data_IF_373379172231
#
_entry.id   IF_373379172231
#
_cell.length_a   1.000
_cell.length_b   1.000
_cell.length_c   1.000
_cell.angle_alpha   90.00
_cell.angle_beta   90.00
_cell.angle_gamma   90.00
#
_symmetry.space_group_name_H-M   'P 1'
#
loop_
_entity.id
_entity.type
_entity.pdbx_description
1 polymer ?
2 water ?
#
# COMPACT_ATOMS: atom_id res chain seq x y z
N UNK A 4 43.18 6.93 4.35
CA UNK A 4 42.85 6.08 5.49
C UNK A 4 41.48 5.35 5.35
N UNK A 5 40.38 6.05 5.05
CA UNK A 5 39.08 5.36 4.98
C UNK A 5 39.07 4.30 3.89
N UNK A 6 38.60 3.11 4.26
CA UNK A 6 38.39 2.05 3.28
C UNK A 6 37.28 2.47 2.33
N UNK A 7 37.54 2.33 1.04
CA UNK A 7 36.58 2.67 0.00
C UNK A 7 35.73 1.46 -0.36
N UNK A 8 34.41 1.57 -0.35
CA UNK A 8 33.57 0.43 -0.74
C UNK A 8 33.67 0.19 -2.24
N UNK A 9 33.58 -1.07 -2.64
CA UNK A 9 33.73 -1.44 -4.05
C UNK A 9 32.49 -2.19 -4.53
N UNK A 10 31.71 -1.55 -5.41
CA UNK A 10 30.50 -2.19 -5.94
C UNK A 10 30.80 -3.51 -6.64
N UNK A 11 31.95 -3.61 -7.30
CA UNK A 11 32.33 -4.86 -7.96
C UNK A 11 32.44 -6.02 -7.00
N UNK A 12 32.45 -5.74 -5.70
CA UNK A 12 32.58 -6.72 -4.63
C UNK A 12 31.24 -7.13 -4.05
N UNK A 13 30.14 -6.80 -4.71
CA UNK A 13 28.80 -7.10 -4.20
C UNK A 13 28.68 -8.54 -3.73
N UNK A 14 29.11 -9.50 -4.54
CA UNK A 14 28.95 -10.90 -4.15
C UNK A 14 29.79 -11.21 -2.91
N UNK A 15 31.01 -10.65 -2.83
CA UNK A 15 31.80 -10.88 -1.63
C UNK A 15 31.15 -10.25 -0.41
N UNK A 16 30.47 -9.11 -0.57
CA UNK A 16 29.70 -8.57 0.54
C UNK A 16 28.63 -9.54 0.98
N UNK A 17 27.96 -10.19 0.02
CA UNK A 17 26.92 -11.16 0.37
C UNK A 17 27.54 -12.36 1.08
N UNK A 18 28.71 -12.80 0.62
CA UNK A 18 29.48 -13.84 1.31
C UNK A 18 29.79 -13.44 2.75
N UNK A 19 30.26 -12.20 2.97
CA UNK A 19 30.58 -11.77 4.33
C UNK A 19 29.35 -11.79 5.23
N UNK A 20 28.20 -11.36 4.69
CA UNK A 20 26.95 -11.43 5.45
C UNK A 20 26.59 -12.87 5.77
N UNK A 21 26.66 -13.76 4.76
CA UNK A 21 26.33 -15.17 4.97
C UNK A 21 27.30 -15.83 5.95
N UNK A 22 28.59 -15.75 5.67
CA UNK A 22 29.55 -16.55 6.42
C UNK A 22 29.97 -15.92 7.75
N UNK A 23 30.07 -14.60 7.81
CA UNK A 23 30.54 -13.95 9.02
C UNK A 23 29.44 -13.25 9.80
N UNK A 24 28.20 -13.22 9.29
CA UNK A 24 27.15 -12.39 9.88
C UNK A 24 27.66 -10.96 10.06
N UNK A 25 28.37 -10.48 9.04
CA UNK A 25 28.92 -9.12 9.00
C UNK A 25 28.29 -8.36 7.83
N UNK A 26 27.45 -7.39 8.15
CA UNK A 26 26.73 -6.63 7.14
C UNK A 26 27.36 -5.27 6.83
N UNK A 27 28.43 -4.90 7.54
CA UNK A 27 29.13 -3.64 7.26
C UNK A 27 29.56 -3.49 5.81
N UNK A 28 30.19 -4.49 5.15
CA UNK A 28 30.51 -4.29 3.72
C UNK A 28 29.29 -4.00 2.87
N UNK A 29 28.23 -4.81 2.99
CA UNK A 29 27.02 -4.54 2.22
C UNK A 29 26.49 -3.13 2.49
N UNK A 30 26.45 -2.73 3.77
CA UNK A 30 25.94 -1.42 4.11
C UNK A 30 26.79 -0.32 3.48
N UNK A 31 28.10 -0.54 3.40
CA UNK A 31 28.96 0.47 2.80
C UNK A 31 28.62 0.68 1.33
N UNK A 32 28.28 -0.40 0.62
CA UNK A 32 27.88 -0.26 -0.78
C UNK A 32 26.64 0.60 -0.92
N UNK A 33 25.72 0.51 0.05
CA UNK A 33 24.50 1.29 -0.02
C UNK A 33 24.75 2.79 0.04
N UNK A 34 25.98 3.22 0.32
CA UNK A 34 26.29 4.65 0.34
C UNK A 34 26.92 5.14 -0.96
N UNK A 35 27.12 4.26 -1.95
CA UNK A 35 27.66 4.62 -3.26
C UNK A 35 26.50 4.93 -4.19
N UNK A 36 26.71 5.91 -5.06
CA UNK A 36 25.75 6.18 -6.13
C UNK A 36 26.10 5.30 -7.33
N UNK A 37 25.12 4.50 -7.76
CA UNK A 37 25.32 3.56 -8.86
C UNK A 37 25.53 4.34 -10.15
N UNK A 38 26.61 4.04 -10.85
CA UNK A 38 26.90 4.67 -12.13
C UNK A 38 26.71 3.64 -13.24
N UNK A 39 25.92 4.02 -14.26
CA UNK A 39 25.55 3.16 -15.37
C UNK A 39 26.77 2.56 -16.09
N UNK A 40 27.96 3.07 -15.78
CA UNK A 40 29.17 2.52 -16.38
C UNK A 40 29.54 1.18 -15.74
N UNK A 41 29.38 1.05 -14.42
CA UNK A 41 30.03 -0.01 -13.66
C UNK A 41 29.39 -1.37 -13.97
N UNK A 42 30.24 -2.39 -14.09
CA UNK A 42 29.83 -3.77 -14.29
C UNK A 42 30.17 -4.57 -13.04
N UNK A 43 29.15 -5.18 -12.43
CA UNK A 43 29.32 -6.02 -11.26
C UNK A 43 29.28 -7.46 -11.71
N UNK A 44 30.39 -8.17 -11.52
CA UNK A 44 30.45 -9.57 -11.90
C UNK A 44 29.91 -10.43 -10.77
N UNK A 45 28.94 -11.28 -11.09
CA UNK A 45 28.38 -12.21 -10.13
C UNK A 45 28.38 -13.63 -10.70
N UNK A 46 28.39 -14.59 -9.80
CA UNK A 46 28.50 -15.98 -10.19
C UNK A 46 27.13 -16.61 -10.44
N UNK A 47 27.17 -17.83 -10.97
CA UNK A 47 25.98 -18.64 -11.18
C UNK A 47 25.29 -18.98 -9.87
N UNK A 48 26.03 -18.99 -8.76
CA UNK A 48 25.48 -19.29 -7.44
C UNK A 48 25.03 -18.06 -6.66
N UNK A 49 25.06 -16.88 -7.28
CA UNK A 49 24.65 -15.65 -6.58
C UNK A 49 23.22 -15.75 -6.08
N UNK A 50 22.29 -16.22 -6.92
CA UNK A 50 20.89 -16.31 -6.51
C UNK A 50 20.71 -17.25 -5.32
N UNK A 51 21.38 -18.40 -5.33
CA UNK A 51 21.33 -19.33 -4.21
C UNK A 51 21.79 -18.67 -2.91
N UNK A 52 22.87 -17.88 -2.98
CA UNK A 52 23.36 -17.20 -1.78
C UNK A 52 22.36 -16.15 -1.30
N UNK A 53 21.78 -15.38 -2.22
CA UNK A 53 20.69 -14.45 -1.87
C UNK A 53 19.56 -15.18 -1.16
N UNK A 54 19.13 -16.30 -1.73
CA UNK A 54 18.03 -17.07 -1.15
C UNK A 54 18.38 -17.55 0.24
N UNK A 55 19.58 -18.10 0.41
CA UNK A 55 20.03 -18.56 1.71
C UNK A 55 20.03 -17.44 2.74
N UNK A 56 20.60 -16.29 2.37
CA UNK A 56 20.74 -15.19 3.32
C UNK A 56 19.37 -14.61 3.70
N UNK A 57 18.49 -14.39 2.71
CA UNK A 57 17.19 -13.78 3.01
C UNK A 57 16.33 -14.70 3.88
N UNK A 58 16.29 -15.99 3.56
CA UNK A 58 15.51 -16.93 4.37
C UNK A 58 16.05 -17.01 5.80
N UNK A 59 17.37 -17.01 5.97
CA UNK A 59 17.93 -17.02 7.32
C UNK A 59 17.52 -15.78 8.11
N UNK A 60 17.71 -14.59 7.52
CA UNK A 60 17.36 -13.37 8.24
C UNK A 60 15.86 -13.28 8.52
N UNK A 61 15.02 -13.74 7.58
CA UNK A 61 13.59 -13.83 7.87
C UNK A 61 13.32 -14.74 9.06
N UNK A 62 13.94 -15.93 9.07
CA UNK A 62 13.80 -16.87 10.19
C UNK A 62 14.22 -16.24 11.52
N UNK A 63 15.22 -15.36 11.49
CA UNK A 63 15.66 -14.66 12.69
C UNK A 63 14.80 -13.45 13.02
N UNK A 64 13.87 -13.06 12.14
CA UNK A 64 13.07 -11.85 12.32
C UNK A 64 13.94 -10.59 12.31
N UNK A 65 15.06 -10.63 11.59
CA UNK A 65 15.89 -9.43 11.41
C UNK A 65 15.30 -8.60 10.28
N UNK A 66 14.25 -7.85 10.61
CA UNK A 66 13.43 -7.17 9.61
C UNK A 66 14.25 -6.20 8.77
N UNK A 67 14.93 -5.26 9.45
CA UNK A 67 15.66 -4.21 8.75
C UNK A 67 16.86 -4.76 7.98
N UNK A 68 17.42 -5.89 8.40
CA UNK A 68 18.49 -6.44 7.58
C UNK A 68 17.96 -7.08 6.30
N UNK A 69 16.77 -7.71 6.33
CA UNK A 69 16.17 -8.19 5.08
C UNK A 69 15.98 -7.02 4.11
N UNK A 70 15.47 -5.89 4.61
CA UNK A 70 15.32 -4.68 3.81
C UNK A 70 16.62 -4.30 3.12
N UNK A 71 17.72 -4.29 3.88
CA UNK A 71 19.00 -3.85 3.30
C UNK A 71 19.43 -4.78 2.17
N UNK A 72 19.16 -6.09 2.29
CA UNK A 72 19.52 -7.00 1.20
C UNK A 72 18.65 -6.73 -0.01
N UNK A 73 17.33 -6.60 0.18
CA UNK A 73 16.43 -6.40 -0.96
C UNK A 73 16.76 -5.12 -1.71
N UNK A 74 17.14 -4.08 -0.98
CA UNK A 74 17.50 -2.81 -1.61
C UNK A 74 18.79 -2.93 -2.40
N UNK A 75 19.76 -3.70 -1.90
CA UNK A 75 21.02 -3.89 -2.60
C UNK A 75 20.81 -4.58 -3.94
N UNK A 76 19.97 -5.63 -3.97
CA UNK A 76 19.71 -6.33 -5.23
C UNK A 76 19.05 -5.40 -6.23
N UNK A 77 18.01 -4.68 -5.81
CA UNK A 77 17.32 -3.78 -6.71
C UNK A 77 18.19 -2.66 -7.23
N UNK A 78 18.93 -1.99 -6.34
CA UNK A 78 19.78 -0.87 -6.75
C UNK A 78 20.82 -1.31 -7.77
N UNK A 79 21.37 -2.50 -7.60
CA UNK A 79 22.42 -2.97 -8.48
C UNK A 79 21.89 -3.81 -9.64
N UNK A 80 20.57 -3.96 -9.75
CA UNK A 80 20.01 -5.00 -10.62
C UNK A 80 20.44 -4.83 -12.08
N UNK A 81 20.51 -3.59 -12.55
CA UNK A 81 20.81 -3.30 -13.94
C UNK A 81 22.31 -3.20 -14.22
N UNK A 82 23.16 -3.52 -13.26
CA UNK A 82 24.60 -3.50 -13.44
C UNK A 82 25.24 -4.84 -13.14
N UNK A 83 24.46 -5.85 -12.86
CA UNK A 83 24.95 -7.18 -12.54
C UNK A 83 25.04 -8.00 -13.82
N UNK A 84 26.11 -8.77 -13.95
CA UNK A 84 26.30 -9.68 -15.06
C UNK A 84 26.75 -11.01 -14.50
N UNK A 85 26.24 -12.09 -15.08
CA UNK A 85 26.58 -13.44 -14.67
C UNK A 85 27.08 -14.17 -15.92
N UNK A 86 28.35 -14.58 -15.90
CA UNK A 86 28.99 -15.22 -17.05
C UNK A 86 28.73 -14.44 -18.33
N UNK A 87 28.87 -13.12 -18.25
CA UNK A 87 28.75 -12.24 -19.40
C UNK A 87 27.34 -11.84 -19.76
N UNK A 88 26.32 -12.54 -19.26
CA UNK A 88 24.95 -12.23 -19.64
C UNK A 88 24.28 -11.36 -18.57
N UNK A 89 23.21 -10.67 -18.99
CA UNK A 89 22.45 -9.80 -18.10
C UNK A 89 22.09 -10.53 -16.81
N UNK A 90 22.47 -9.93 -15.67
CA UNK A 90 22.34 -10.61 -14.40
C UNK A 90 20.89 -10.81 -13.99
N UNK A 91 20.05 -9.79 -14.17
CA UNK A 91 18.67 -9.94 -13.72
C UNK A 91 17.96 -11.01 -14.55
N UNK A 92 18.21 -11.04 -15.85
CA UNK A 92 17.54 -12.02 -16.71
C UNK A 92 18.03 -13.43 -16.44
N UNK A 93 19.32 -13.58 -16.12
CA UNK A 93 19.84 -14.89 -15.72
C UNK A 93 19.20 -15.37 -14.42
N UNK A 94 19.02 -14.46 -13.46
CA UNK A 94 18.39 -14.89 -12.21
C UNK A 94 16.92 -15.22 -12.43
N UNK A 95 16.25 -14.48 -13.31
CA UNK A 95 14.88 -14.84 -13.68
C UNK A 95 14.85 -16.23 -14.28
N UNK A 96 15.80 -16.53 -15.17
CA UNK A 96 15.88 -17.86 -15.75
C UNK A 96 16.28 -18.92 -14.72
N UNK A 97 16.95 -18.53 -13.64
CA UNK A 97 17.29 -19.47 -12.56
C UNK A 97 16.16 -19.62 -11.56
N UNK A 98 15.08 -18.84 -11.69
CA UNK A 98 13.89 -19.01 -10.87
C UNK A 98 13.71 -17.93 -9.82
N UNK A 99 14.19 -16.71 -10.09
CA UNK A 99 14.17 -15.65 -9.07
C UNK A 99 12.75 -15.34 -8.61
N UNK A 100 11.78 -15.33 -9.53
CA UNK A 100 10.41 -14.98 -9.15
C UNK A 100 9.86 -15.97 -8.12
N UNK A 101 10.17 -17.27 -8.28
CA UNK A 101 9.71 -18.27 -7.32
C UNK A 101 10.46 -18.16 -5.99
N UNK A 102 11.74 -17.78 -6.02
CA UNK A 102 12.38 -17.42 -4.75
C UNK A 102 11.66 -16.26 -4.08
N UNK A 103 11.25 -15.26 -4.85
CA UNK A 103 10.56 -14.12 -4.21
C UNK A 103 9.19 -14.54 -3.66
N UNK A 104 8.50 -15.49 -4.31
CA UNK A 104 7.28 -16.04 -3.73
C UNK A 104 7.58 -16.69 -2.38
N UNK A 105 8.66 -17.48 -2.35
CA UNK A 105 9.10 -18.10 -1.12
C UNK A 105 9.45 -17.07 -0.05
N UNK A 106 10.15 -16.00 -0.41
CA UNK A 106 10.49 -14.99 0.60
C UNK A 106 9.23 -14.34 1.14
N UNK A 107 8.27 -14.06 0.25
CA UNK A 107 6.99 -13.50 0.68
C UNK A 107 6.24 -14.48 1.58
N UNK A 108 6.21 -15.77 1.21
CA UNK A 108 5.61 -16.79 2.07
C UNK A 108 6.29 -16.84 3.43
N UNK A 109 7.62 -16.82 3.44
CA UNK A 109 8.40 -16.83 4.68
C UNK A 109 8.30 -15.52 5.45
N UNK A 110 7.65 -14.50 4.89
CA UNK A 110 7.38 -13.25 5.59
C UNK A 110 6.01 -13.25 6.25
N UNK A 111 5.22 -14.29 6.05
CA UNK A 111 3.82 -14.21 6.45
C UNK A 111 3.68 -14.25 7.97
N UNK A 112 4.50 -15.06 8.64
CA UNK A 112 4.50 -15.08 10.10
C UNK A 112 4.83 -13.70 10.66
N UNK A 113 5.80 -13.01 10.05
CA UNK A 113 6.15 -11.66 10.46
C UNK A 113 5.00 -10.70 10.19
N UNK A 114 4.44 -10.77 8.98
CA UNK A 114 3.32 -9.92 8.58
C UNK A 114 2.17 -10.04 9.58
N UNK A 115 1.92 -11.26 10.06
CA UNK A 115 0.80 -11.43 10.98
C UNK A 115 1.09 -10.86 12.36
N UNK A 116 2.07 -11.43 13.06
CA UNK A 116 2.32 -11.10 14.47
C UNK A 116 2.79 -9.65 14.69
N UNK A 117 2.65 -8.80 13.67
CA UNK A 117 2.94 -7.38 13.83
C UNK A 117 1.75 -6.56 13.35
N UNK A 122 7.16 -3.29 13.93
CA UNK A 122 6.51 -2.01 13.71
C UNK A 122 6.51 -1.65 12.23
N UNK A 123 6.87 -0.41 11.88
CA UNK A 123 6.97 -0.02 10.48
C UNK A 123 8.25 -0.48 9.80
N UNK A 124 9.15 -1.13 10.55
CA UNK A 124 10.23 -1.86 9.87
C UNK A 124 9.66 -2.92 8.96
N UNK A 125 8.60 -3.63 9.41
CA UNK A 125 7.92 -4.60 8.57
C UNK A 125 7.29 -3.93 7.36
N UNK A 126 6.71 -2.75 7.58
CA UNK A 126 6.12 -1.99 6.48
C UNK A 126 7.16 -1.70 5.41
N UNK A 127 8.34 -1.20 5.82
CA UNK A 127 9.40 -0.90 4.88
C UNK A 127 9.91 -2.17 4.19
N UNK A 128 9.98 -3.27 4.92
CA UNK A 128 10.52 -4.51 4.36
C UNK A 128 9.65 -4.99 3.22
N UNK A 129 8.32 -4.99 3.42
CA UNK A 129 7.40 -5.44 2.39
C UNK A 129 7.40 -4.47 1.21
N UNK A 130 7.48 -3.17 1.49
CA UNK A 130 7.61 -2.21 0.42
C UNK A 130 8.88 -2.45 -0.39
N UNK A 131 10.00 -2.73 0.30
CA UNK A 131 11.24 -3.06 -0.39
C UNK A 131 11.09 -4.33 -1.23
N UNK A 132 10.36 -5.32 -0.72
CA UNK A 132 10.15 -6.54 -1.48
C UNK A 132 9.36 -6.26 -2.76
N UNK A 133 8.26 -5.50 -2.65
CA UNK A 133 7.47 -5.22 -3.84
C UNK A 133 8.23 -4.33 -4.81
N UNK A 134 9.05 -3.38 -4.29
CA UNK A 134 9.89 -2.57 -5.17
C UNK A 134 10.81 -3.45 -6.02
N UNK A 135 11.42 -4.46 -5.41
CA UNK A 135 12.21 -5.40 -6.18
C UNK A 135 11.33 -6.18 -7.16
N UNK A 136 10.13 -6.58 -6.73
CA UNK A 136 9.21 -7.24 -7.65
C UNK A 136 8.93 -6.37 -8.87
N UNK A 137 8.76 -5.06 -8.69
CA UNK A 137 8.45 -4.21 -9.85
C UNK A 137 9.64 -4.10 -10.80
N UNK A 138 10.88 -4.10 -10.28
CA UNK A 138 12.06 -4.11 -11.14
C UNK A 138 12.09 -5.35 -12.03
N UNK A 139 11.72 -6.51 -11.47
CA UNK A 139 11.65 -7.73 -12.26
C UNK A 139 10.50 -7.66 -13.27
N UNK A 140 9.37 -7.11 -12.84
CA UNK A 140 8.23 -6.99 -13.74
C UNK A 140 8.59 -6.17 -14.97
N UNK A 141 9.33 -5.06 -14.77
CA UNK A 141 9.60 -4.12 -15.85
C UNK A 141 10.76 -4.53 -16.74
N UNK A 142 11.50 -5.60 -16.41
CA UNK A 142 12.73 -5.87 -17.15
C UNK A 142 12.54 -6.77 -18.38
N UNK A 143 11.39 -7.44 -18.52
CA UNK A 143 11.16 -8.32 -19.67
C UNK A 143 9.72 -8.79 -19.63
N UNK A 144 9.34 -9.51 -20.70
CA UNK A 144 8.02 -10.12 -20.72
C UNK A 144 7.96 -11.33 -19.80
N UNK A 145 9.05 -12.11 -19.74
CA UNK A 145 9.06 -13.30 -18.89
C UNK A 145 8.92 -12.94 -17.42
N UNK A 146 9.78 -12.05 -16.93
CA UNK A 146 9.67 -11.59 -15.55
C UNK A 146 8.29 -11.03 -15.25
N UNK A 147 7.71 -10.31 -16.20
CA UNK A 147 6.38 -9.74 -16.03
C UNK A 147 5.32 -10.83 -15.95
N UNK A 148 5.40 -11.83 -16.84
CA UNK A 148 4.40 -12.89 -16.81
C UNK A 148 4.46 -13.67 -15.49
N UNK A 149 5.67 -14.02 -15.03
CA UNK A 149 5.77 -14.80 -13.81
C UNK A 149 5.33 -13.98 -12.60
N UNK A 150 5.64 -12.69 -12.58
CA UNK A 150 5.22 -11.86 -11.46
C UNK A 150 3.71 -11.80 -11.38
N UNK A 151 3.05 -11.53 -12.51
CA UNK A 151 1.59 -11.49 -12.56
C UNK A 151 0.99 -12.81 -12.10
N UNK A 152 1.52 -13.93 -12.62
CA UNK A 152 0.92 -15.23 -12.36
C UNK A 152 1.05 -15.64 -10.91
N UNK A 153 2.20 -15.35 -10.30
CA UNK A 153 2.47 -15.78 -8.94
C UNK A 153 1.90 -14.83 -7.89
N UNK A 154 1.98 -13.52 -8.12
CA UNK A 154 1.72 -12.56 -7.04
C UNK A 154 0.34 -11.93 -7.04
N UNK A 155 -0.40 -11.89 -8.18
CA UNK A 155 -1.80 -11.45 -8.13
C UNK A 155 -2.61 -12.27 -7.12
N UNK A 156 -2.56 -13.62 -7.11
CA UNK A 156 -3.30 -14.35 -6.06
C UNK A 156 -2.78 -14.08 -4.65
N UNK A 157 -1.46 -13.93 -4.48
CA UNK A 157 -0.90 -13.66 -3.16
C UNK A 157 -1.41 -12.34 -2.61
N UNK A 158 -1.39 -11.30 -3.44
CA UNK A 158 -1.81 -9.98 -2.98
C UNK A 158 -3.29 -9.96 -2.64
N UNK A 159 -4.13 -10.58 -3.47
CA UNK A 159 -5.56 -10.66 -3.18
C UNK A 159 -5.81 -11.37 -1.85
N UNK A 160 -5.14 -12.51 -1.64
CA UNK A 160 -5.26 -13.20 -0.37
C UNK A 160 -4.84 -12.30 0.80
N UNK A 161 -3.74 -11.55 0.62
CA UNK A 161 -3.26 -10.64 1.65
C UNK A 161 -4.27 -9.53 1.93
N UNK A 162 -4.90 -9.01 0.89
CA UNK A 162 -5.84 -7.91 1.04
C UNK A 162 -7.13 -8.39 1.71
N UNK A 163 -7.51 -9.65 1.47
CA UNK A 163 -8.71 -10.21 2.09
C UNK A 163 -8.50 -10.57 3.56
N UNK A 164 -7.26 -10.79 3.99
CA UNK A 164 -6.98 -11.32 5.33
C UNK A 164 -7.09 -10.18 6.33
N UNK A 165 -8.14 -10.22 7.16
CA UNK A 165 -8.38 -9.11 8.08
C UNK A 165 -7.32 -9.01 9.17
N UNK A 166 -6.46 -10.03 9.32
CA UNK A 166 -5.43 -9.97 10.34
C UNK A 166 -4.28 -9.03 9.98
N UNK A 167 -4.13 -8.68 8.70
CA UNK A 167 -2.95 -7.95 8.23
C UNK A 167 -3.15 -6.45 8.42
N UNK A 168 -2.10 -5.78 8.93
CA UNK A 168 -2.16 -4.34 9.12
C UNK A 168 -2.53 -3.62 7.83
N UNK A 169 -3.38 -2.57 7.96
CA UNK A 169 -3.92 -1.92 6.76
C UNK A 169 -2.84 -1.31 5.89
N UNK A 170 -1.74 -0.82 6.50
CA UNK A 170 -0.69 -0.20 5.69
C UNK A 170 0.01 -1.21 4.79
N UNK A 171 0.13 -2.45 5.23
CA UNK A 171 0.71 -3.48 4.38
C UNK A 171 -0.24 -3.81 3.24
N UNK A 172 -1.53 -3.96 3.56
CA UNK A 172 -2.49 -4.22 2.50
C UNK A 172 -2.52 -3.07 1.51
N UNK A 173 -2.46 -1.82 1.99
CA UNK A 173 -2.50 -0.67 1.08
C UNK A 173 -1.30 -0.68 0.13
N UNK A 174 -0.12 -1.01 0.66
CA UNK A 174 1.08 -1.09 -0.17
C UNK A 174 0.97 -2.19 -1.22
N UNK A 175 0.50 -3.37 -0.81
CA UNK A 175 0.39 -4.49 -1.74
C UNK A 175 -0.68 -4.23 -2.79
N UNK A 176 -1.84 -3.74 -2.36
CA UNK A 176 -2.94 -3.50 -3.29
C UNK A 176 -2.54 -2.48 -4.35
N UNK A 177 -1.77 -1.46 -3.98
CA UNK A 177 -1.41 -0.45 -4.95
C UNK A 177 -0.37 -0.98 -5.94
N UNK A 178 0.56 -1.81 -5.47
CA UNK A 178 1.47 -2.46 -6.40
C UNK A 178 0.71 -3.38 -7.34
N UNK A 179 -0.34 -4.05 -6.86
CA UNK A 179 -1.10 -4.92 -7.74
C UNK A 179 -1.82 -4.13 -8.83
N UNK A 180 -2.42 -2.99 -8.47
CA UNK A 180 -3.11 -2.16 -9.47
C UNK A 180 -2.13 -1.58 -10.47
N UNK A 181 -0.91 -1.27 -10.04
CA UNK A 181 0.13 -0.87 -10.98
C UNK A 181 0.48 -2.00 -11.95
N UNK A 182 0.57 -3.23 -11.45
CA UNK A 182 0.89 -4.35 -12.34
C UNK A 182 -0.24 -4.59 -13.34
N UNK A 183 -1.48 -4.52 -12.88
CA UNK A 183 -2.59 -4.68 -13.80
C UNK A 183 -2.64 -3.54 -14.80
N UNK A 184 -2.13 -2.35 -14.42
CA UNK A 184 -2.25 -1.18 -15.29
C UNK A 184 -1.52 -1.36 -16.61
N UNK A 185 -0.32 -1.93 -16.58
CA UNK A 185 0.42 -2.10 -17.84
C UNK A 185 -0.25 -3.14 -18.73
N UNK A 186 -0.64 -4.28 -18.15
CA UNK A 186 -1.23 -5.39 -18.91
C UNK A 186 -2.54 -4.96 -19.58
N UNK A 196 -10.32 -19.83 -14.10
CA UNK A 196 -9.49 -20.00 -12.92
C UNK A 196 -10.34 -19.95 -11.65
N UNK A 197 -10.58 -21.12 -11.05
CA UNK A 197 -11.45 -21.20 -9.89
C UNK A 197 -10.92 -20.38 -8.73
N UNK A 198 -9.59 -20.42 -8.51
CA UNK A 198 -9.02 -19.73 -7.37
C UNK A 198 -9.29 -18.22 -7.44
N UNK A 199 -9.11 -17.63 -8.62
CA UNK A 199 -9.33 -16.19 -8.77
C UNK A 199 -10.79 -15.83 -8.54
N UNK A 200 -11.71 -16.66 -9.05
CA UNK A 200 -13.13 -16.36 -8.89
C UNK A 200 -13.52 -16.36 -7.42
N UNK A 201 -13.01 -17.33 -6.65
CA UNK A 201 -13.23 -17.31 -5.21
C UNK A 201 -12.61 -16.08 -4.55
N UNK A 202 -11.36 -15.76 -4.90
CA UNK A 202 -10.71 -14.60 -4.30
C UNK A 202 -11.46 -13.32 -4.62
N UNK A 203 -11.86 -13.15 -5.88
CA UNK A 203 -12.57 -11.93 -6.27
C UNK A 203 -13.90 -11.83 -5.57
N UNK A 204 -14.56 -12.96 -5.34
CA UNK A 204 -15.80 -12.93 -4.57
C UNK A 204 -15.54 -12.49 -3.13
N UNK A 205 -14.47 -13.02 -2.51
CA UNK A 205 -14.14 -12.60 -1.15
C UNK A 205 -13.65 -11.15 -1.12
N UNK A 206 -13.07 -10.66 -2.21
CA UNK A 206 -12.69 -9.25 -2.27
C UNK A 206 -13.92 -8.36 -2.25
N UNK A 207 -14.94 -8.69 -3.05
CA UNK A 207 -16.20 -7.95 -2.99
C UNK A 207 -16.78 -7.90 -1.60
N UNK A 208 -16.91 -9.07 -0.95
CA UNK A 208 -17.35 -9.13 0.45
C UNK A 208 -16.52 -8.20 1.31
N UNK A 209 -15.22 -8.16 1.04
CA UNK A 209 -14.29 -7.45 1.90
C UNK A 209 -14.47 -5.94 1.83
N UNK A 210 -14.89 -5.41 0.67
CA UNK A 210 -15.21 -3.99 0.59
C UNK A 210 -16.15 -3.58 1.73
N UNK A 211 -17.16 -4.42 1.98
CA UNK A 211 -18.21 -4.08 2.92
C UNK A 211 -17.68 -3.82 4.33
N UNK A 212 -16.59 -4.48 4.76
CA UNK A 212 -16.18 -4.31 6.15
C UNK A 212 -14.69 -4.03 6.34
N UNK A 213 -13.96 -3.71 5.27
CA UNK A 213 -12.54 -3.45 5.46
C UNK A 213 -12.31 -2.19 6.29
N UNK A 214 -13.26 -1.24 6.27
CA UNK A 214 -13.15 -0.09 7.15
C UNK A 214 -12.03 0.87 6.84
N UNK A 215 -11.69 1.02 5.57
CA UNK A 215 -10.66 1.96 5.11
C UNK A 215 -11.02 2.37 3.69
N UNK A 216 -11.25 3.67 3.47
CA UNK A 216 -11.71 4.12 2.16
C UNK A 216 -10.67 3.83 1.07
N UNK A 217 -9.39 4.04 1.37
CA UNK A 217 -8.35 3.80 0.36
C UNK A 217 -8.33 2.32 -0.08
N UNK A 218 -8.47 1.41 0.86
CA UNK A 218 -8.54 0.01 0.50
C UNK A 218 -9.82 -0.31 -0.27
N UNK A 219 -10.94 0.34 0.09
CA UNK A 219 -12.18 0.13 -0.67
C UNK A 219 -11.99 0.48 -2.13
N UNK A 220 -11.37 1.64 -2.41
CA UNK A 220 -11.18 2.06 -3.79
C UNK A 220 -10.24 1.10 -4.52
N UNK A 221 -9.12 0.75 -3.88
CA UNK A 221 -8.15 -0.13 -4.54
C UNK A 221 -8.74 -1.49 -4.89
N UNK A 222 -9.58 -2.02 -4.01
CA UNK A 222 -10.23 -3.31 -4.28
C UNK A 222 -11.22 -3.16 -5.43
N UNK A 223 -12.10 -2.15 -5.36
CA UNK A 223 -12.98 -1.86 -6.49
C UNK A 223 -12.16 -1.69 -7.76
N UNK A 224 -11.08 -0.92 -7.67
CA UNK A 224 -10.23 -0.69 -8.84
C UNK A 224 -9.64 -1.99 -9.34
N UNK A 225 -9.14 -2.84 -8.44
CA UNK A 225 -8.60 -4.12 -8.88
C UNK A 225 -9.69 -4.96 -9.57
N UNK A 226 -10.88 -5.04 -8.96
CA UNK A 226 -11.95 -5.84 -9.53
C UNK A 226 -12.34 -5.33 -10.91
N UNK A 227 -12.32 -4.01 -11.10
CA UNK A 227 -12.71 -3.45 -12.41
C UNK A 227 -11.59 -3.58 -13.44
N UNK A 228 -10.33 -3.58 -13.02
CA UNK A 228 -9.24 -3.84 -13.95
C UNK A 228 -9.23 -5.30 -14.42
N UNK A 229 -9.67 -6.23 -13.58
CA UNK A 229 -9.64 -7.64 -13.91
C UNK A 229 -10.94 -8.16 -14.53
N UNK A 230 -11.98 -7.33 -14.65
CA UNK A 230 -13.24 -7.79 -15.22
C UNK A 230 -13.86 -6.71 -16.12
N UNK A 231 -14.45 -7.15 -17.22
CA UNK A 231 -15.03 -6.22 -18.17
C UNK A 231 -16.29 -5.59 -17.59
N UNK A 232 -16.61 -4.39 -18.06
CA UNK A 232 -17.87 -3.77 -17.68
C UNK A 232 -19.05 -4.69 -17.97
N UNK A 233 -19.01 -5.42 -19.09
CA UNK A 233 -20.11 -6.34 -19.40
C UNK A 233 -20.20 -7.46 -18.37
N UNK A 234 -19.06 -8.10 -18.07
CA UNK A 234 -19.05 -9.21 -17.10
C UNK A 234 -19.59 -8.77 -15.74
N UNK A 235 -19.23 -7.57 -15.30
CA UNK A 235 -19.68 -7.07 -14.00
C UNK A 235 -21.19 -6.98 -13.91
N UNK A 236 -21.90 -6.97 -15.05
CA UNK A 236 -23.37 -6.95 -15.00
C UNK A 236 -23.93 -8.23 -14.38
N UNK A 237 -23.20 -9.34 -14.51
CA UNK A 237 -23.57 -10.60 -13.87
C UNK A 237 -22.84 -10.81 -12.55
N UNK A 238 -21.55 -10.45 -12.50
CA UNK A 238 -20.73 -10.69 -11.32
C UNK A 238 -21.16 -9.82 -10.15
N UNK A 239 -21.73 -8.65 -10.42
CA UNK A 239 -22.23 -7.80 -9.34
C UNK A 239 -23.20 -8.56 -8.45
N UNK A 240 -24.06 -9.37 -9.05
CA UNK A 240 -25.07 -10.10 -8.29
C UNK A 240 -24.53 -11.36 -7.62
N UNK A 241 -23.37 -11.85 -8.04
CA UNK A 241 -22.70 -12.93 -7.31
C UNK A 241 -21.86 -12.37 -6.16
N UNK A 242 -21.24 -11.21 -6.37
CA UNK A 242 -20.32 -10.64 -5.39
C UNK A 242 -21.02 -9.94 -4.23
N UNK A 243 -22.24 -9.44 -4.41
CA UNK A 243 -22.89 -8.63 -3.39
C UNK A 243 -24.29 -9.16 -3.12
N UNK A 244 -24.50 -9.73 -1.93
CA UNK A 244 -25.79 -10.30 -1.57
C UNK A 244 -26.91 -9.27 -1.59
N UNK A 245 -26.61 -8.02 -1.21
CA UNK A 245 -27.63 -7.00 -1.10
C UNK A 245 -27.94 -6.42 -2.49
N UNK A 246 -29.21 -6.46 -2.89
CA UNK A 246 -29.59 -6.00 -4.23
C UNK A 246 -29.20 -4.54 -4.45
N UNK A 247 -29.48 -3.67 -3.46
CA UNK A 247 -29.10 -2.28 -3.55
C UNK A 247 -27.63 -2.11 -3.90
N UNK A 248 -26.75 -2.91 -3.29
CA UNK A 248 -25.32 -2.77 -3.51
C UNK A 248 -24.90 -3.36 -4.86
N UNK A 249 -25.43 -4.54 -5.21
CA UNK A 249 -25.15 -5.12 -6.51
C UNK A 249 -25.57 -4.19 -7.65
N UNK A 250 -26.73 -3.53 -7.51
CA UNK A 250 -27.20 -2.56 -8.51
C UNK A 250 -26.21 -1.40 -8.66
N UNK A 251 -25.80 -0.79 -7.55
CA UNK A 251 -24.85 0.32 -7.63
C UNK A 251 -23.53 -0.11 -8.29
N UNK A 252 -23.04 -1.30 -7.93
CA UNK A 252 -21.76 -1.77 -8.46
C UNK A 252 -21.78 -1.84 -9.99
N UNK A 253 -22.86 -2.43 -10.54
CA UNK A 253 -23.04 -2.60 -11.98
C UNK A 253 -23.05 -1.27 -12.73
N UNK A 254 -23.24 -0.13 -12.06
CA UNK A 254 -23.28 1.16 -12.73
C UNK A 254 -21.91 1.82 -12.85
N UNK A 255 -20.87 1.27 -12.24
CA UNK A 255 -19.54 1.87 -12.36
C UNK A 255 -19.06 1.74 -13.80
N UNK A 256 -18.81 2.87 -14.43
CA UNK A 256 -18.31 2.94 -15.80
C UNK A 256 -16.81 3.13 -15.78
N UNK A 257 -16.09 2.31 -16.55
CA UNK A 257 -14.63 2.41 -16.59
C UNK A 257 -14.17 3.82 -16.95
N UNK A 258 -14.91 4.51 -17.83
CA UNK A 258 -14.44 5.77 -18.39
C UNK A 258 -14.57 6.94 -17.43
N UNK A 259 -15.41 6.83 -16.40
CA UNK A 259 -15.47 7.81 -15.32
C UNK A 259 -15.18 7.15 -13.97
N UNK A 260 -14.16 6.28 -13.94
CA UNK A 260 -14.00 5.37 -12.81
C UNK A 260 -13.86 6.12 -11.49
N UNK A 261 -12.94 7.09 -11.44
CA UNK A 261 -12.58 7.72 -10.18
C UNK A 261 -13.79 8.36 -9.49
N UNK A 262 -14.63 9.06 -10.25
CA UNK A 262 -15.79 9.71 -9.64
C UNK A 262 -16.94 8.72 -9.45
N UNK A 263 -17.12 7.78 -10.37
CA UNK A 263 -18.16 6.78 -10.16
C UNK A 263 -17.84 5.90 -8.97
N UNK A 264 -16.55 5.64 -8.73
CA UNK A 264 -16.17 4.82 -7.59
C UNK A 264 -16.50 5.51 -6.26
N UNK A 265 -16.26 6.82 -6.17
CA UNK A 265 -16.74 7.60 -5.03
C UNK A 265 -18.25 7.48 -4.86
N UNK A 266 -18.99 7.61 -5.96
CA UNK A 266 -20.45 7.50 -5.86
C UNK A 266 -20.84 6.14 -5.31
N UNK A 267 -20.28 5.07 -5.89
CA UNK A 267 -20.62 3.71 -5.45
C UNK A 267 -20.29 3.51 -3.98
N UNK A 268 -19.09 3.92 -3.55
CA UNK A 268 -18.68 3.64 -2.17
C UNK A 268 -19.50 4.45 -1.19
N UNK A 269 -19.86 5.69 -1.53
CA UNK A 269 -20.75 6.47 -0.68
C UNK A 269 -22.12 5.78 -0.54
N UNK A 270 -22.64 5.23 -1.64
CA UNK A 270 -23.87 4.44 -1.58
C UNK A 270 -23.70 3.22 -0.67
N UNK A 271 -22.64 2.43 -0.90
CA UNK A 271 -22.45 1.20 -0.13
C UNK A 271 -22.34 1.53 1.36
N UNK A 272 -21.43 2.44 1.72
CA UNK A 272 -21.25 2.74 3.12
C UNK A 272 -22.49 3.39 3.72
N UNK A 273 -23.25 4.12 2.90
CA UNK A 273 -24.50 4.69 3.39
C UNK A 273 -25.52 3.61 3.70
N UNK A 274 -25.72 2.68 2.76
CA UNK A 274 -26.77 1.68 2.93
C UNK A 274 -26.45 0.73 4.09
N UNK A 275 -25.18 0.54 4.42
CA UNK A 275 -24.84 -0.38 5.49
C UNK A 275 -25.27 0.15 6.86
N UNK A 276 -25.64 1.42 6.96
CA UNK A 276 -26.15 1.95 8.22
C UNK A 276 -25.12 1.77 9.32
N UNK A 277 -25.60 1.42 10.51
CA UNK A 277 -24.72 1.28 11.67
C UNK A 277 -23.75 0.11 11.55
N UNK A 278 -23.84 -0.67 10.49
CA UNK A 278 -22.88 -1.72 10.19
C UNK A 278 -21.69 -1.21 9.37
N UNK A 279 -21.77 -0.01 8.80
CA UNK A 279 -20.68 0.48 7.96
C UNK A 279 -19.42 0.65 8.78
N UNK A 280 -18.28 0.56 8.10
CA UNK A 280 -16.99 0.76 8.72
C UNK A 280 -16.23 1.93 8.14
N UNK A 281 -16.86 2.69 7.23
CA UNK A 281 -16.33 3.95 6.71
C UNK A 281 -17.46 4.97 6.77
N UNK A 282 -17.24 6.06 7.51
CA UNK A 282 -18.17 7.18 7.57
C UNK A 282 -17.61 8.31 6.74
N UNK A 283 -18.35 8.72 5.72
CA UNK A 283 -17.96 9.80 4.83
C UNK A 283 -18.86 11.02 5.04
N UNK A 284 -18.26 12.17 5.43
CA UNK A 284 -19.03 13.39 5.63
C UNK A 284 -18.61 14.46 4.63
N UNK A 285 -19.55 15.26 4.12
CA UNK A 285 -19.15 16.45 3.39
C UNK A 285 -18.59 17.47 4.36
N UNK A 286 -17.62 18.23 3.87
CA UNK A 286 -16.86 19.17 4.68
C UNK A 286 -16.93 20.56 4.05
N UNK A 287 -17.06 21.58 4.89
CA UNK A 287 -17.22 22.94 4.39
C UNK A 287 -15.89 23.54 3.95
N UNK A 288 -14.85 23.35 4.77
CA UNK A 288 -13.49 23.83 4.50
C UNK A 288 -12.52 23.17 5.48
N UNK A 289 -11.28 23.01 5.04
CA UNK A 289 -10.25 22.38 5.84
C UNK A 289 -9.02 23.27 5.85
N UNK A 290 -8.29 23.25 6.97
CA UNK A 290 -7.10 24.08 7.21
C UNK A 290 -5.97 23.26 7.84
N UNK A 291 -4.75 23.49 7.36
CA UNK A 291 -3.53 23.06 8.04
C UNK A 291 -2.89 24.30 8.67
N UNK A 292 -2.94 24.39 9.99
CA UNK A 292 -2.52 25.64 10.63
C UNK A 292 -3.44 26.75 10.16
N UNK A 293 -2.86 27.81 9.59
CA UNK A 293 -3.64 28.93 9.08
C UNK A 293 -3.97 28.83 7.60
N UNK A 294 -3.47 27.84 6.89
CA UNK A 294 -3.59 27.79 5.43
C UNK A 294 -4.78 26.95 5.00
N UNK A 295 -5.63 27.51 4.16
CA UNK A 295 -6.77 26.74 3.66
C UNK A 295 -6.29 25.72 2.63
N UNK A 296 -6.72 24.48 2.79
CA UNK A 296 -6.41 23.44 1.82
C UNK A 296 -7.38 23.53 0.65
N UNK A 297 -6.92 23.16 -0.54
CA UNK A 297 -7.77 23.33 -1.72
C UNK A 297 -8.67 22.12 -1.90
N UNK A 298 -9.92 22.39 -2.17
CA UNK A 298 -10.90 21.34 -2.43
C UNK A 298 -10.70 20.81 -3.85
N UNK A 299 -10.65 19.50 -4.06
CA UNK A 299 -10.74 18.97 -5.42
C UNK A 299 -12.04 19.41 -6.07
N UNK A 300 -11.94 19.97 -7.28
CA UNK A 300 -13.10 20.41 -8.02
C UNK A 300 -13.07 19.73 -9.39
N UNK A 301 -14.02 18.82 -9.62
CA UNK A 301 -13.98 18.00 -10.83
C UNK A 301 -15.21 18.87 -11.08
N UNK A 302 -16.23 18.32 -11.76
CA UNK A 302 -17.48 19.03 -12.05
C UNK A 302 -18.36 17.94 -11.47
N UNK A 303 -17.96 16.68 -11.62
CA UNK A 303 -18.41 15.61 -10.74
C UNK A 303 -18.39 14.94 -9.37
N UNK A 304 -17.93 15.66 -8.34
CA UNK A 304 -17.60 15.06 -7.05
C UNK A 304 -18.60 16.06 -6.47
N UNK A 305 -19.62 15.56 -5.76
CA UNK A 305 -20.69 16.44 -5.31
C UNK A 305 -20.25 17.33 -4.16
N UNK A 306 -19.28 16.87 -3.38
CA UNK A 306 -18.89 17.53 -2.15
C UNK A 306 -17.39 17.33 -1.91
N UNK A 307 -16.86 18.11 -0.99
CA UNK A 307 -15.53 17.94 -0.41
C UNK A 307 -15.66 16.86 0.66
N UNK A 308 -15.24 15.63 0.34
CA UNK A 308 -15.49 14.48 1.19
C UNK A 308 -14.35 14.23 2.18
N UNK A 309 -14.70 13.87 3.42
CA UNK A 309 -13.76 13.41 4.44
C UNK A 309 -14.18 12.01 4.87
N UNK A 310 -13.22 11.08 4.91
CA UNK A 310 -13.50 9.67 5.18
C UNK A 310 -12.96 9.32 6.56
N UNK A 311 -13.85 8.82 7.41
CA UNK A 311 -13.53 8.38 8.76
C UNK A 311 -13.47 6.86 8.73
N UNK A 312 -12.29 6.30 8.92
CA UNK A 312 -12.03 4.89 8.64
C UNK A 312 -11.95 4.09 9.92
N UNK A 313 -13.03 3.35 10.23
CA UNK A 313 -13.13 2.67 11.51
C UNK A 313 -12.25 1.43 11.59
N UNK A 314 -11.93 0.83 10.45
CA UNK A 314 -11.04 -0.32 10.48
C UNK A 314 -9.60 0.09 10.71
N UNK A 315 -9.14 1.11 10.02
CA UNK A 315 -7.75 1.53 10.08
C UNK A 315 -7.49 2.64 11.07
N UNK A 316 -8.54 3.18 11.70
CA UNK A 316 -8.41 4.25 12.70
C UNK A 316 -7.64 5.43 12.12
N UNK A 317 -8.07 5.86 10.93
CA UNK A 317 -7.51 7.02 10.27
C UNK A 317 -8.63 7.94 9.83
N UNK A 318 -8.26 9.18 9.55
CA UNK A 318 -9.12 10.08 8.80
C UNK A 318 -8.38 10.40 7.51
N UNK A 319 -9.08 10.31 6.38
CA UNK A 319 -8.40 10.53 5.11
C UNK A 319 -9.28 11.34 4.18
N UNK A 320 -8.62 11.98 3.22
CA UNK A 320 -9.35 12.83 2.30
C UNK A 320 -8.41 13.15 1.16
N UNK A 321 -9.00 13.56 0.04
CA UNK A 321 -8.25 14.05 -1.10
C UNK A 321 -8.24 15.57 -1.08
N UNK A 322 -7.16 16.12 -1.61
CA UNK A 322 -7.10 17.55 -1.80
C UNK A 322 -6.64 17.82 -3.24
N UNK A 332 -4.21 14.71 -4.46
CA UNK A 332 -3.34 14.23 -3.39
C UNK A 332 -4.14 13.67 -2.23
N UNK A 333 -3.87 12.42 -1.86
CA UNK A 333 -4.48 11.81 -0.69
C UNK A 333 -3.74 12.21 0.59
N UNK A 334 -4.49 12.59 1.61
CA UNK A 334 -3.95 12.88 2.94
C UNK A 334 -4.55 11.87 3.90
N UNK A 335 -3.70 11.24 4.71
CA UNK A 335 -4.15 10.27 5.71
C UNK A 335 -3.61 10.70 7.06
N UNK A 336 -4.47 10.71 8.07
CA UNK A 336 -4.07 11.05 9.45
C UNK A 336 -4.31 9.84 10.33
N UNK A 337 -3.27 9.12 10.75
CA UNK A 337 -3.47 7.95 11.59
C UNK A 337 -3.57 8.34 13.05
N UNK A 338 -4.27 7.50 13.82
CA UNK A 338 -4.58 7.88 15.19
C UNK A 338 -3.31 8.08 16.01
N UNK A 339 -2.23 7.35 15.70
CA UNK A 339 -1.01 7.52 16.47
C UNK A 339 -0.37 8.89 16.24
N UNK A 340 -0.74 9.61 15.18
CA UNK A 340 -0.21 10.95 14.94
C UNK A 340 -1.00 12.04 15.67
N UNK A 341 -2.13 11.72 16.30
CA UNK A 341 -3.02 12.71 16.90
C UNK A 341 -2.69 12.78 18.39
N UNK A 342 -2.21 13.95 18.83
CA UNK A 342 -1.99 14.21 20.24
C UNK A 342 -3.31 14.37 20.99
N UNK A 343 -4.24 15.15 20.45
CA UNK A 343 -5.61 15.21 20.95
C UNK A 343 -6.45 16.02 19.97
N UNK A 344 -7.76 16.00 20.18
CA UNK A 344 -8.65 16.77 19.34
C UNK A 344 -9.77 17.35 20.18
N UNK A 345 -10.44 18.35 19.62
CA UNK A 345 -11.67 18.83 20.21
C UNK A 345 -12.65 19.20 19.12
N UNK A 346 -13.92 19.31 19.51
CA UNK A 346 -15.03 19.63 18.61
C UNK A 346 -15.82 20.76 19.28
N UNK A 347 -16.09 21.82 18.52
CA UNK A 347 -16.78 23.00 19.02
C UNK A 347 -17.78 23.46 17.97
N UNK A 348 -18.91 24.01 18.44
CA UNK A 348 -19.94 24.56 17.57
C UNK A 348 -19.90 26.08 17.68
N UNK A 349 -19.68 26.76 16.56
CA UNK A 349 -19.72 28.21 16.54
C UNK A 349 -20.24 28.68 15.17
N UNK A 350 -21.08 29.71 15.19
CA UNK A 350 -21.58 30.33 13.96
C UNK A 350 -22.19 29.28 13.03
N UNK A 351 -22.94 28.34 13.63
CA UNK A 351 -23.67 27.29 12.93
C UNK A 351 -22.75 26.33 12.17
N UNK A 352 -21.50 26.19 12.65
CA UNK A 352 -20.54 25.25 12.09
C UNK A 352 -19.98 24.37 13.20
N UNK A 353 -19.64 23.13 12.87
CA UNK A 353 -18.95 22.25 13.79
C UNK A 353 -17.48 22.15 13.38
N UNK A 354 -16.58 22.54 14.28
CA UNK A 354 -15.16 22.58 14.03
C UNK A 354 -14.49 21.39 14.73
N UNK A 355 -13.89 20.52 13.93
CA UNK A 355 -13.03 19.45 14.43
C UNK A 355 -11.59 19.95 14.31
N UNK A 356 -10.94 20.15 15.45
CA UNK A 356 -9.54 20.57 15.52
C UNK A 356 -8.69 19.40 15.99
N UNK A 357 -7.76 18.94 15.13
CA UNK A 357 -6.82 17.87 15.45
C UNK A 357 -5.46 18.46 15.73
N UNK A 358 -4.96 18.27 16.95
CA UNK A 358 -3.59 18.64 17.28
C UNK A 358 -2.71 17.42 17.00
N UNK A 359 -1.77 17.56 16.08
CA UNK A 359 -0.88 16.46 15.71
C UNK A 359 0.38 16.45 16.58
N UNK A 360 0.95 15.26 16.75
CA UNK A 360 2.15 15.08 17.54
C UNK A 360 3.41 15.60 16.86
N UNK A 361 3.32 15.98 15.58
CA UNK A 361 4.46 16.64 14.94
C UNK A 361 3.96 17.46 13.77
N UNK A 362 4.83 18.38 13.32
CA UNK A 362 4.56 19.19 12.14
C UNK A 362 4.45 18.30 10.92
N UNK A 363 3.47 18.59 10.05
CA UNK A 363 3.36 17.87 8.80
C UNK A 363 3.36 18.87 7.65
N UNK A 364 3.58 18.36 6.44
CA UNK A 364 3.65 19.20 5.25
C UNK A 364 2.63 18.69 4.24
N UNK A 365 1.74 19.57 3.81
CA UNK A 365 0.73 19.23 2.82
C UNK A 365 0.70 20.35 1.79
N UNK A 366 0.92 20.00 0.53
CA UNK A 366 0.99 20.95 -0.59
C UNK A 366 1.88 22.15 -0.26
N UNK A 367 3.12 21.83 0.10
CA UNK A 367 4.16 22.82 0.42
C UNK A 367 3.76 23.79 1.53
N UNK A 368 2.76 23.44 2.33
CA UNK A 368 2.43 24.16 3.56
C UNK A 368 2.66 23.23 4.74
N UNK A 369 2.98 23.81 5.90
CA UNK A 369 3.30 23.02 7.09
C UNK A 369 2.47 23.49 8.28
N UNK A 370 2.20 22.56 9.18
CA UNK A 370 1.48 22.88 10.39
C UNK A 370 1.41 21.67 11.30
N UNK A 371 0.86 21.91 12.48
CA UNK A 371 0.73 20.94 13.55
C UNK A 371 -0.72 20.70 13.90
N UNK A 372 -1.63 21.41 13.29
CA UNK A 372 -3.04 21.25 13.60
C UNK A 372 -3.83 21.26 12.30
N UNK A 373 -4.81 20.37 12.22
CA UNK A 373 -5.72 20.27 11.10
C UNK A 373 -7.11 20.65 11.59
N UNK A 374 -7.78 21.55 10.86
CA UNK A 374 -9.11 22.04 11.20
C UNK A 374 -10.07 21.65 10.09
N UNK A 375 -11.19 21.04 10.46
CA UNK A 375 -12.25 20.66 9.54
C UNK A 375 -13.54 21.31 10.00
N UNK A 376 -14.17 22.09 9.12
CA UNK A 376 -15.48 22.70 9.41
C UNK A 376 -16.58 21.88 8.74
N UNK A 377 -17.58 21.51 9.54
CA UNK A 377 -18.71 20.71 9.10
C UNK A 377 -20.02 21.42 9.38
N UNK A 378 -21.06 21.05 8.62
CA UNK A 378 -22.41 21.46 8.95
C UNK A 378 -22.79 20.95 10.35
N UNK A 379 -23.49 21.79 11.12
CA UNK A 379 -23.79 21.48 12.51
C UNK A 379 -24.71 20.27 12.67
N UNK A 380 -25.48 19.90 11.63
CA UNK A 380 -26.30 18.70 11.72
C UNK A 380 -25.49 17.41 11.64
N UNK A 381 -24.20 17.47 11.32
CA UNK A 381 -23.44 16.23 11.15
C UNK A 381 -22.95 15.70 12.49
N UNK A 382 -22.94 14.37 12.63
CA UNK A 382 -22.58 13.72 13.90
C UNK A 382 -21.06 13.55 14.04
N UNK A 383 -20.34 14.68 14.10
CA UNK A 383 -18.89 14.62 14.14
C UNK A 383 -18.41 13.95 15.43
N UNK A 384 -19.07 14.24 16.55
CA UNK A 384 -18.58 13.78 17.85
C UNK A 384 -18.56 12.26 17.94
N UNK A 385 -19.66 11.61 17.58
CA UNK A 385 -19.71 10.17 17.80
C UNK A 385 -18.89 9.40 16.77
N UNK A 386 -18.80 9.88 15.53
CA UNK A 386 -17.93 9.20 14.56
C UNK A 386 -16.46 9.39 14.93
N UNK A 387 -16.04 10.60 15.33
CA UNK A 387 -14.62 10.82 15.56
C UNK A 387 -14.09 9.92 16.67
N UNK A 388 -14.91 9.63 17.69
CA UNK A 388 -14.43 8.81 18.79
C UNK A 388 -14.27 7.34 18.41
N UNK A 389 -14.83 6.92 17.26
CA UNK A 389 -14.60 5.58 16.75
C UNK A 389 -13.23 5.44 16.08
N UNK A 390 -12.65 6.51 15.56
CA UNK A 390 -11.33 6.42 14.93
C UNK A 390 -10.22 6.90 15.85
N UNK A 391 -10.46 7.97 16.61
CA UNK A 391 -9.44 8.50 17.52
C UNK A 391 -9.87 8.30 18.96
N UNK A 392 -10.18 7.06 19.33
CA UNK A 392 -10.68 6.75 20.66
C UNK A 392 -9.81 7.28 21.78
N UNK A 393 -10.45 7.87 22.78
CA UNK A 393 -9.78 8.39 23.96
C UNK A 393 -8.93 9.63 23.73
N UNK A 394 -9.10 10.35 22.62
CA UNK A 394 -8.27 11.51 22.34
C UNK A 394 -9.02 12.84 22.37
N UNK A 395 -10.30 12.83 22.70
CA UNK A 395 -11.06 14.07 22.75
C UNK A 395 -10.78 14.84 24.03
N UNK A 396 -10.49 16.13 23.88
CA UNK A 396 -10.41 17.06 24.99
C UNK A 396 -11.66 17.93 25.00
N UNK A 397 -12.37 17.94 26.12
CA UNK A 397 -13.53 18.82 26.28
C UNK A 397 -13.13 20.11 27.02
#
# INVERSE_FOLDING_TARGET
PGSMPVRPDLQQLEKCIDDALRKNDFKPLLALLQIDICEDVKIKCSKQFLRKLDDLICRELNKKDIQTVSSILISIGRCSKNIFILGQAGLQTMIKQGLVQKMVSWFENSKEIILNQQQSKDEAVMNMIEDLFDLLMVIYDISDEGKNQVLESFIPQICALVIDSRVNFCIQQEALKKMNLMLDRIPQDANKILSNQEMLTLMSNMGERILDVGDYELQVGIVEALCRMTTEKRRQELAYEWFSMDFIANAFKEIKDCEFETDCRIFLNLVNGILGDKRRVYTFPCLSAFLGKYELQIPSDEKLEEFWIDFNLGSHTLSFYIAGDEEDHQWEAVTVPEEKVQMYNIEVRESKKLLTLTLKNIVKISKKEGKELLFYFDESLEITNVTKKVFGGLEHHHHHH
#
